data_IF_034886577935
#
_entry.id   IF_034886577935
#
_cell.length_a   1.000
_cell.length_b   1.000
_cell.length_c   1.000
_cell.angle_alpha   90.00
_cell.angle_beta   90.00
_cell.angle_gamma   90.00
#
_symmetry.space_group_name_H-M   'P 1'
#
loop_
_entity.id
_entity.type
_entity.pdbx_description
1 polymer ?
#
# COMPACT_ATOMS: atom_id res chain seq x y z
N UNK A 1 -25.83 11.81 12.34
CA UNK A 1 -25.19 12.05 11.12
C UNK A 1 -23.67 12.03 11.77
N UNK A 2 -22.97 10.11 10.74
CA UNK A 2 -21.63 10.01 11.28
C UNK A 2 -20.87 10.35 10.37
N UNK A 3 -19.96 11.86 11.05
CA UNK A 3 -18.60 12.38 10.12
C UNK A 3 -17.55 11.02 8.89
N UNK A 4 -17.58 10.98 8.26
CA UNK A 4 -16.52 10.11 7.53
C UNK A 4 -15.38 10.35 8.24
N UNK A 5 -14.36 9.64 8.67
CA UNK A 5 -12.77 10.36 9.46
C UNK A 5 -12.19 9.01 8.50
N UNK A 6 -11.31 10.31 7.98
CA UNK A 6 -10.22 9.63 7.20
C UNK A 6 -9.22 8.55 8.05
N UNK A 7 -8.03 8.28 7.56
CA UNK A 7 -6.76 7.38 7.82
C UNK A 7 -5.90 7.89 7.26
N UNK A 8 -4.74 8.48 8.20
CA UNK A 8 -3.54 8.34 7.08
C UNK A 8 -2.54 7.23 8.24
N UNK A 9 -2.26 6.31 6.82
CA UNK A 9 -1.60 4.92 6.80
C UNK A 9 0.26 5.64 6.60
N UNK A 10 0.90 4.78 6.83
CA UNK A 10 2.46 4.95 7.10
C UNK A 10 2.67 4.63 4.88
N UNK A 11 3.72 5.65 4.51
CA UNK A 11 4.32 5.68 3.49
C UNK A 11 5.05 4.23 3.27
N UNK A 12 4.59 3.85 2.25
CA UNK A 12 5.39 2.67 1.58
C UNK A 12 6.96 2.97 0.99
N UNK A 13 7.56 2.49 1.63
CA UNK A 13 9.09 3.42 0.66
C UNK A 13 9.92 2.16 -0.19
N UNK A 14 10.10 1.76 -1.19
CA UNK A 14 10.91 1.54 -1.77
C UNK A 14 11.20 1.43 -3.39
N UNK A 15 10.16 1.82 -4.45
CA UNK A 15 10.14 2.28 -5.54
C UNK A 15 10.85 3.43 -5.46
N UNK A 16 12.17 3.70 -6.49
CA UNK A 16 13.67 4.31 -6.44
C UNK A 16 12.82 5.12 -7.93
N UNK A 17 11.87 5.02 -8.29
CA UNK A 17 10.87 5.82 -9.74
C UNK A 17 9.78 5.86 -9.67
N UNK A 18 9.30 6.85 -10.49
CA UNK A 18 7.73 6.85 -10.35
C UNK A 18 6.90 5.84 -10.63
N UNK A 19 5.78 5.63 -9.04
CA UNK A 19 5.12 5.03 -9.50
C UNK A 19 3.74 4.85 -10.50
N UNK A 20 3.29 3.99 -11.64
CA UNK A 20 2.12 4.43 -12.58
C UNK A 20 0.95 3.49 -12.03
N UNK A 21 0.89 2.51 -11.31
CA UNK A 21 -0.27 2.07 -11.11
C UNK A 21 -0.09 1.26 -9.55
N UNK A 22 -1.11 1.26 -8.91
CA UNK A 22 -1.37 0.73 -7.20
C UNK A 22 -2.38 -0.12 -7.37
N UNK A 23 -2.77 -1.52 -7.17
CA UNK A 23 -3.81 -2.34 -6.43
C UNK A 23 -3.68 -2.76 -5.72
N UNK A 24 -4.99 -2.93 -4.93
CA UNK A 24 -5.27 -3.73 -3.36
C UNK A 24 -5.80 -4.75 -4.04
N UNK A 25 -5.49 -6.08 -3.32
CA UNK A 25 -6.05 -7.46 -3.22
C UNK A 25 -7.43 -7.08 -2.55
N UNK A 26 -8.41 -7.94 -2.90
CA UNK A 26 -9.81 -7.22 -2.45
C UNK A 26 -9.94 -7.60 -0.69
N UNK A 27 -9.05 -8.26 -0.58
CA UNK A 27 -9.03 -9.01 1.26
C UNK A 27 -8.83 -7.82 2.14
N UNK A 28 -7.60 -6.37 1.29
CA UNK A 28 -7.08 -5.29 1.53
C UNK A 28 -5.88 -5.96 2.42
N UNK A 29 -5.05 -7.01 2.63
CA UNK A 29 -4.03 -7.45 2.90
C UNK A 29 -2.60 -6.67 2.21
N UNK A 30 -2.86 -6.74 0.83
CA UNK A 30 -1.87 -6.59 0.03
C UNK A 30 -2.06 -5.19 -0.93
N UNK A 31 -0.78 -5.07 -1.00
CA UNK A 31 -0.66 -3.84 -1.88
C UNK A 31 0.29 -4.10 -2.90
N UNK A 32 0.25 -3.87 -4.18
CA UNK A 32 0.60 -4.23 -5.78
C UNK A 32 1.33 -2.59 -5.97
N UNK A 33 2.58 -2.27 -6.66
CA UNK A 33 2.76 -1.09 -7.08
C UNK A 33 3.99 -1.11 -8.20
N UNK A 34 3.72 -1.09 -9.28
CA UNK A 34 4.69 -0.80 -10.40
C UNK A 34 4.95 0.34 -10.75
N UNK A 35 6.12 0.27 -10.95
CA UNK A 35 7.20 1.09 -10.94
C UNK A 35 8.06 1.52 -12.91
N UNK A 36 8.19 2.80 -12.89
CA UNK A 36 9.05 3.05 -14.43
C UNK A 36 10.45 1.94 -14.14
N UNK A 37 11.02 1.90 -12.74
CA UNK A 37 12.14 1.33 -12.38
C UNK A 37 12.26 -0.26 -13.38
N UNK A 38 11.22 -0.80 -13.84
CA UNK A 38 10.71 -2.37 -14.51
C UNK A 38 10.13 -3.22 -13.15
N UNK A 39 9.98 -2.56 -11.96
CA UNK A 39 9.92 -3.33 -11.13
C UNK A 39 8.53 -3.36 -10.32
N UNK A 40 8.05 -4.06 -9.59
CA UNK A 40 6.55 -4.54 -9.17
C UNK A 40 7.06 -4.81 -7.78
N UNK A 41 6.44 -4.20 -6.97
CA UNK A 41 6.98 -4.56 -5.51
C UNK A 41 5.45 -4.70 -4.34
N UNK A 42 5.04 -5.71 -3.78
CA UNK A 42 4.70 -6.21 -3.00
C UNK A 42 4.55 -6.20 -1.45
N UNK A 43 3.13 -5.74 -0.71
CA UNK A 43 3.38 -4.90 0.44
C UNK A 43 2.47 -5.97 0.72
N UNK A 44 2.83 -6.62 2.23
CA UNK A 44 2.02 -6.80 3.19
C UNK A 44 1.64 -5.94 4.48
N UNK A 45 0.51 -5.68 4.40
CA UNK A 45 -0.13 -4.73 5.16
C UNK A 45 -1.00 -5.66 6.45
N UNK A 46 -0.71 -6.82 6.87
CA UNK A 46 -0.94 -7.03 8.32
C UNK A 46 -0.10 -6.72 8.74
N UNK A 47 -1.10 -6.37 10.15
CA UNK A 47 -0.41 -5.85 11.12
C UNK A 47 -0.04 -7.18 12.09
N UNK A 48 1.24 -7.13 11.81
CA UNK A 48 1.07 -8.97 13.19
C UNK A 48 0.98 -7.63 14.55
N UNK A 49 0.26 -8.15 15.39
CA UNK A 49 -0.30 -7.73 16.06
C UNK A 49 0.75 -8.39 17.43
N UNK A 50 2.18 -7.81 17.10
CA UNK A 50 3.15 -8.13 18.69
C UNK A 50 2.95 -6.64 19.29
N UNK A 51 2.48 -6.92 20.50
CA UNK A 51 2.26 -6.51 21.49
C UNK A 51 3.42 -4.85 21.75
#
# INVERSE_FOLDING_TARGET
MERTRWHTFPTLLGHTSWVFCVAFSPDGKTIACSSRGGTVLLWDLTVDNVD
#
